data_IF_862289219049
#
_entry.id   IF_862289219049
#
_cell.length_a   1.000
_cell.length_b   1.000
_cell.length_c   1.000
_cell.angle_alpha   90.00
_cell.angle_beta   90.00
_cell.angle_gamma   90.00
#
_symmetry.space_group_name_H-M   'P 1'
#
loop_
_entity.id
_entity.type
_entity.pdbx_description
1 polymer ?
#
# COMPACT_ATOMS: atom_id res chain seq x y z
N UNK A 1 -39.16 9.83 -16.16
CA UNK A 1 -38.15 9.76 -15.09
C UNK A 1 -36.64 9.43 -16.00
N UNK A 2 -35.65 10.17 -15.93
CA UNK A 2 -34.44 9.99 -16.56
C UNK A 2 -33.33 8.65 -15.36
N UNK A 3 -33.33 7.68 -15.41
CA UNK A 3 -31.71 7.28 -14.52
C UNK A 3 -30.81 8.06 -14.57
N UNK A 4 -30.19 8.79 -14.49
CA UNK A 4 -28.91 9.01 -14.83
C UNK A 4 -27.94 8.28 -14.76
N UNK A 5 -27.32 7.98 -15.90
CA UNK A 5 -26.27 6.83 -16.36
C UNK A 5 -25.09 7.22 -15.41
N UNK A 6 -25.07 6.95 -14.25
CA UNK A 6 -23.42 7.33 -13.36
C UNK A 6 -22.38 6.74 -14.47
N UNK A 7 -21.10 7.18 -14.10
CA UNK A 7 -20.23 6.87 -15.20
C UNK A 7 -19.43 5.47 -13.90
N UNK A 8 -18.75 5.07 -14.45
CA UNK A 8 -17.69 4.50 -13.60
C UNK A 8 -17.00 5.12 -12.65
N UNK A 9 -16.68 5.68 -12.52
CA UNK A 9 -15.46 6.84 -11.82
C UNK A 9 -16.98 7.53 -11.04
N UNK A 10 -17.81 7.95 -11.35
CA UNK A 10 -18.84 8.60 -10.14
C UNK A 10 -19.03 7.44 -9.41
N UNK A 11 -19.26 6.19 -9.62
CA UNK A 11 -19.45 5.21 -8.76
C UNK A 11 -18.35 5.03 -7.62
N UNK A 12 -17.11 5.35 -7.93
CA UNK A 12 -15.81 5.06 -7.10
C UNK A 12 -15.66 6.02 -6.33
N UNK A 13 -15.86 7.22 -7.27
CA UNK A 13 -16.08 8.56 -6.35
C UNK A 13 -16.85 8.63 -5.00
N UNK A 14 -18.06 8.61 -5.09
CA UNK A 14 -19.35 8.06 -4.00
C UNK A 14 -19.08 6.78 -3.35
N UNK A 15 -18.32 5.84 -3.54
CA UNK A 15 -17.22 4.79 -2.52
C UNK A 15 -16.54 5.07 -1.94
N UNK A 16 -15.64 6.06 -2.73
CA UNK A 16 -14.30 6.75 -1.80
C UNK A 16 -15.45 7.51 -0.71
N UNK A 17 -16.05 8.39 -1.10
CA UNK A 17 -16.59 8.97 0.14
C UNK A 17 -17.32 8.42 1.05
N UNK A 18 -18.23 7.67 0.43
CA UNK A 18 -18.98 6.67 1.72
C UNK A 18 -17.69 5.89 2.80
N UNK A 19 -16.65 6.03 2.22
CA UNK A 19 -15.36 5.43 2.87
C UNK A 19 -15.08 6.22 3.94
N UNK A 20 -14.91 6.89 3.70
CA UNK A 20 -14.39 8.03 3.82
C UNK A 20 -14.85 9.12 5.95
N UNK A 21 -16.63 8.63 5.25
CA UNK A 21 -17.88 9.48 5.61
C UNK A 21 -18.18 8.29 6.67
N UNK A 22 -17.89 7.17 6.46
CA UNK A 22 -18.52 5.86 7.25
C UNK A 22 -17.46 5.18 7.85
N UNK A 23 -16.41 4.75 7.20
CA UNK A 23 -15.30 3.49 6.91
C UNK A 23 -15.87 2.60 6.19
N UNK A 24 -14.83 1.69 6.26
CA UNK A 24 -15.05 0.19 5.48
C UNK A 24 -16.00 -1.07 5.93
N UNK A 25 -16.68 -0.96 6.85
CA UNK A 25 -17.73 -1.33 7.57
C UNK A 25 -19.18 -1.17 7.07
N UNK A 26 -19.62 -0.03 6.69
CA UNK A 26 -20.33 0.60 6.13
C UNK A 26 -20.78 0.36 4.43
N UNK A 27 -19.20 0.47 3.51
CA UNK A 27 -19.36 0.42 2.41
C UNK A 27 -19.60 -1.01 1.59
N UNK A 28 -20.85 -0.77 1.56
CA UNK A 28 -21.96 -2.24 1.25
C UNK A 28 -22.57 -1.82 -0.24
N UNK A 29 -22.89 -2.22 -1.36
CA UNK A 29 -23.31 -2.31 -2.37
C UNK A 29 -25.05 -1.83 -2.30
N UNK A 30 -25.87 -1.77 -1.16
CA UNK A 30 -26.78 -1.28 -0.68
C UNK A 30 -26.64 0.28 -0.42
N UNK A 31 -25.67 0.34 0.20
CA UNK A 31 -25.87 1.92 1.18
C UNK A 31 -25.15 2.61 -0.25
N UNK A 32 -24.04 1.97 -1.32
CA UNK A 32 -23.51 2.71 -2.29
C UNK A 32 -24.93 2.90 -3.50
N UNK A 33 -25.85 1.59 -3.88
CA UNK A 33 -27.01 2.08 -4.62
C UNK A 33 -27.90 3.33 -4.20
N UNK A 34 -28.01 2.95 -2.66
CA UNK A 34 -29.02 4.16 -2.46
C UNK A 34 -28.60 5.69 -2.20
N UNK A 35 -27.28 5.81 -1.97
CA UNK A 35 -26.21 7.04 -2.56
C UNK A 35 -26.62 7.65 -3.79
N UNK A 36 -26.81 6.55 -4.99
CA UNK A 36 -26.34 7.11 -6.30
C UNK A 36 -28.11 7.06 -6.64
N UNK A 37 -28.89 6.62 -6.05
CA UNK A 37 -30.31 6.79 -6.50
C UNK A 37 -30.35 5.76 -7.23
N UNK A 38 -29.50 4.38 -7.70
CA UNK A 38 -29.83 3.70 -8.10
C UNK A 38 -30.48 2.45 -7.97
N UNK A 39 -30.94 1.40 -8.49
CA UNK A 39 -30.53 0.26 -7.81
C UNK A 39 -29.45 -0.58 -7.66
N UNK A 40 -29.11 -2.01 -6.46
CA UNK A 40 -28.00 -2.50 -6.49
C UNK A 40 -27.81 -3.29 -7.74
N UNK A 41 -28.80 -3.85 -8.14
CA UNK A 41 -28.53 -4.41 -10.08
C UNK A 41 -27.82 -3.44 -11.01
N UNK A 42 -28.13 -1.94 -10.38
CA UNK A 42 -27.65 -0.99 -11.71
C UNK A 42 -25.53 -1.51 -11.62
N UNK A 43 -25.46 -1.62 -10.03
CA UNK A 43 -23.62 -0.73 -9.58
C UNK A 43 -22.68 -2.67 -10.41
N UNK A 44 -23.75 -3.32 -10.50
CA UNK A 44 -22.78 -5.30 -11.20
C UNK A 44 -22.45 -5.14 -12.82
N UNK A 45 -23.08 -3.92 -13.35
CA UNK A 45 -23.10 -3.46 -14.80
C UNK A 45 -21.70 -2.88 -14.33
N UNK A 46 -21.67 -2.15 -13.83
CA UNK A 46 -19.58 -1.31 -13.52
C UNK A 46 -18.96 -2.56 -13.01
N UNK A 47 -19.15 -2.91 -11.91
CA UNK A 47 -18.58 -4.09 -10.98
C UNK A 47 -19.16 -5.23 -10.07
N UNK A 48 -18.32 -6.31 -11.39
CA UNK A 48 -18.74 -8.09 -11.09
C UNK A 48 -19.29 -8.12 -9.75
N UNK A 49 -18.58 -7.59 -8.74
CA UNK A 49 -18.29 -7.78 -7.45
C UNK A 49 -17.78 -6.52 -6.48
N UNK A 50 -18.47 -6.87 -5.51
CA UNK A 50 -17.93 -6.20 -4.26
C UNK A 50 -16.69 -5.53 -4.27
N UNK A 51 -15.59 -6.79 -4.67
CA UNK A 51 -14.07 -6.69 -4.50
C UNK A 51 -13.41 -6.43 -5.90
N UNK A 52 -14.25 -5.94 -6.79
CA UNK A 52 -13.68 -5.11 -8.11
C UNK A 52 -13.90 -3.86 -7.95
N UNK A 53 -15.15 -3.64 -6.56
CA UNK A 53 -15.46 -1.82 -6.54
C UNK A 53 -14.23 -2.07 -5.40
N UNK A 54 -13.91 -2.51 -4.30
CA UNK A 54 -12.99 -1.92 -3.53
C UNK A 54 -11.74 -2.18 -3.73
N UNK A 55 -11.22 -2.79 -5.35
CA UNK A 55 -9.75 -2.40 -5.98
C UNK A 55 -9.94 -1.00 -6.32
N UNK A 56 -11.16 -1.10 -7.36
CA UNK A 56 -11.16 0.63 -8.02
C UNK A 56 -11.11 2.15 -7.11
N UNK A 57 -11.57 1.65 -6.06
CA UNK A 57 -11.62 2.32 -4.56
C UNK A 57 -10.35 2.32 -4.00
N UNK A 58 -9.30 1.32 -3.84
CA UNK A 58 -7.61 1.45 -3.86
C UNK A 58 -7.06 2.01 -4.66
N UNK A 59 -7.42 1.83 -6.00
CA UNK A 59 -6.41 2.31 -7.07
C UNK A 59 -6.59 4.09 -7.37
N UNK A 60 -7.99 4.15 -6.85
CA UNK A 60 -8.23 5.62 -6.66
C UNK A 60 -7.34 6.59 -5.21
N UNK A 61 -7.50 5.56 -4.39
CA UNK A 61 -6.53 6.28 -2.98
C UNK A 61 -5.24 5.98 -3.66
N UNK A 62 -4.62 4.98 -4.01
CA UNK A 62 -3.13 4.87 -4.74
C UNK A 62 -2.57 6.10 -5.50
N UNK A 63 -3.64 6.36 -6.41
CA UNK A 63 -3.40 7.43 -7.39
C UNK A 63 -2.20 8.65 -7.27
N UNK A 64 -1.89 8.78 -5.85
CA UNK A 64 -1.18 10.08 -6.08
C UNK A 64 0.25 9.04 -5.66
N UNK A 65 0.62 8.21 -5.22
CA UNK A 65 1.60 7.66 -4.95
C UNK A 65 2.05 6.99 -6.03
N UNK A 66 1.43 6.57 -7.16
CA UNK A 66 2.05 5.79 -8.28
C UNK A 66 2.23 6.89 -9.23
N UNK A 67 2.17 8.04 -9.48
CA UNK A 67 2.02 9.53 -10.13
C UNK A 67 3.46 9.82 -9.98
N UNK A 68 3.97 9.26 -8.66
CA UNK A 68 5.50 9.92 -8.14
C UNK A 68 6.24 9.23 -8.75
N UNK A 69 6.98 9.54 -9.65
CA UNK A 69 8.35 8.36 -10.28
C UNK A 69 9.28 8.99 -9.73
N UNK A 70 9.88 7.90 -8.26
CA UNK A 70 10.97 8.97 -7.89
C UNK A 70 13.15 8.61 -8.64
N UNK A 71 13.56 9.50 -9.04
CA UNK A 71 14.96 9.72 -9.57
C UNK A 71 16.11 8.94 -8.57
N UNK A 72 17.19 8.83 -8.44
CA UNK A 72 18.03 8.35 -7.61
C UNK A 72 18.52 6.82 -7.54
N UNK A 73 19.11 6.69 -6.15
CA UNK A 73 19.36 5.94 -6.11
C UNK A 73 18.23 4.57 -5.67
N UNK A 74 18.46 3.24 -5.62
CA UNK A 74 17.12 2.22 -5.58
C UNK A 74 16.70 2.31 -4.06
N UNK A 75 17.88 3.13 -2.68
CA UNK A 75 17.57 3.11 -1.67
C UNK A 75 16.45 4.35 -1.45
N UNK A 76 17.01 5.77 -1.84
CA UNK A 76 16.26 6.60 -2.10
C UNK A 76 14.85 6.36 -2.35
N UNK A 77 14.88 5.88 -3.61
CA UNK A 77 13.30 5.64 -4.35
C UNK A 77 12.39 4.61 -3.46
N UNK A 78 12.92 3.84 -3.04
CA UNK A 78 12.37 2.99 -2.05
C UNK A 78 11.35 3.54 -0.75
N UNK A 79 12.66 4.88 -0.26
CA UNK A 79 12.06 5.67 0.74
C UNK A 79 10.76 6.72 0.28
N UNK A 80 11.03 7.18 -0.99
CA UNK A 80 9.83 7.76 -2.03
C UNK A 80 9.15 6.87 -2.09
N UNK A 81 8.78 5.74 -2.30
CA UNK A 81 7.34 5.09 -2.33
C UNK A 81 6.69 4.46 -1.74
N UNK A 82 7.78 4.55 -0.54
CA UNK A 82 6.91 3.74 1.32
C UNK A 82 6.13 5.20 1.47
N UNK A 83 7.08 5.91 1.60
CA UNK A 83 6.49 7.89 2.24
C UNK A 83 5.07 8.04 1.02
N UNK A 84 5.22 7.76 0.03
CA UNK A 84 3.80 7.99 -0.72
C UNK A 84 2.71 7.44 -0.34
N UNK A 85 3.02 5.88 -0.66
CA UNK A 85 1.91 4.60 -0.11
C UNK A 85 1.35 5.25 1.25
N UNK A 86 2.01 5.34 2.38
CA UNK A 86 1.73 5.55 3.52
C UNK A 86 0.68 6.83 3.76
N UNK A 87 1.30 8.16 2.95
CA UNK A 87 0.60 9.31 2.85
C UNK A 87 -0.91 8.93 2.09
N UNK A 88 -0.94 8.15 0.49
CA UNK A 88 -1.90 7.65 0.39
C UNK A 88 -3.25 7.24 1.01
N UNK A 89 -2.47 6.69 1.63
CA UNK A 89 -3.32 5.26 2.92
C UNK A 89 -3.99 6.05 4.02
N UNK A 90 -3.06 7.10 4.43
CA UNK A 90 -3.33 8.06 5.81
C UNK A 90 -4.49 9.33 5.20
N UNK A 91 -4.80 9.75 3.90
CA UNK A 91 -5.57 10.76 2.98
C UNK A 91 -6.96 9.75 3.50
N UNK A 92 -7.30 8.77 3.61
CA UNK A 92 -8.87 7.85 3.26
C UNK A 92 -8.83 7.32 4.93
N UNK A 93 -10.27 7.07 5.47
CA UNK A 93 -10.43 6.12 6.76
C UNK A 93 -10.13 4.77 5.94
N UNK A 94 -9.85 4.19 7.17
CA UNK A 94 -9.61 2.99 6.82
C UNK A 94 -8.92 2.65 5.54
N UNK A 95 -8.10 3.31 5.33
CA UNK A 95 -7.25 3.06 3.56
C UNK A 95 -6.44 2.15 3.60
N UNK A 96 -5.71 2.38 4.60
CA UNK A 96 -4.52 0.64 4.79
C UNK A 96 -5.38 -0.32 4.60
N UNK A 97 -6.71 -0.82 5.74
CA UNK A 97 -7.43 -1.89 5.75
C UNK A 97 -7.80 -2.42 3.99
N UNK A 98 -8.97 -1.24 3.91
CA UNK A 98 -9.41 -1.44 2.32
C UNK A 98 -8.14 -1.41 1.22
N UNK A 99 -6.98 -1.11 1.17
CA UNK A 99 -6.03 -1.15 0.33
C UNK A 99 -5.52 -2.49 0.47
N UNK A 100 -4.96 -2.92 1.57
CA UNK A 100 -4.33 -4.85 1.92
C UNK A 100 -5.56 -5.57 1.84
N UNK A 101 -6.90 -5.28 1.63
CA UNK A 101 -7.47 -6.43 1.00
C UNK A 101 -7.52 -6.67 -0.29
N UNK A 102 -7.39 -5.24 -0.51
CA UNK A 102 -7.74 -5.18 -2.50
C UNK A 102 -6.56 -5.88 -2.98
N UNK A 103 -5.29 -5.47 -1.71
CA UNK A 103 -3.92 -6.51 -2.74
C UNK A 103 -4.25 -8.07 -2.36
N UNK A 104 -4.39 -8.15 -1.16
CA UNK A 104 -4.47 -9.46 -0.77
C UNK A 104 -5.62 -10.59 -2.03
N UNK A 105 -6.58 -9.75 -2.25
CA UNK A 105 -7.70 -9.99 -3.89
C UNK A 105 -6.84 -10.00 -4.96
N UNK A 106 -5.64 -9.59 -5.09
CA UNK A 106 -5.24 -8.97 -6.88
C UNK A 106 -5.88 -8.36 -7.32
N UNK A 107 -7.05 -6.94 -6.69
CA UNK A 107 -7.77 -6.32 -7.36
C UNK A 107 -7.04 -5.08 -7.60
N UNK A 108 -6.30 -4.55 -7.14
CA UNK A 108 -5.75 -3.26 -7.28
C UNK A 108 -4.06 -2.84 -8.08
N UNK A 109 -4.86 -2.44 -9.38
CA UNK A 109 -3.38 -2.73 -10.71
C UNK A 109 -2.42 -1.67 -9.96
N UNK A 110 -3.12 -0.28 -9.00
CA UNK A 110 -2.13 0.77 -8.78
C UNK A 110 -0.81 -0.09 -7.46
N UNK A 111 -1.42 -1.25 -6.61
CA UNK A 111 -0.51 -1.87 -5.89
C UNK A 111 0.52 -2.58 -6.59
N UNK A 112 -0.12 -3.43 -7.78
CA UNK A 112 0.90 -4.25 -8.30
C UNK A 112 2.21 -3.25 -9.19
N UNK A 113 1.70 -2.24 -9.33
CA UNK A 113 2.68 -1.10 -9.86
C UNK A 113 3.57 -0.47 -8.96
N UNK A 114 3.12 -0.41 -7.83
CA UNK A 114 4.12 0.05 -6.43
C UNK A 114 5.43 -1.31 -6.17
N UNK A 115 4.35 -2.63 -5.89
CA UNK A 115 5.27 -3.86 -5.68
C UNK A 115 6.13 -3.90 -6.96
N UNK A 116 6.24 -3.62 -8.67
CA UNK A 116 7.13 -4.26 -9.03
C UNK A 116 8.22 -2.75 -9.49
N UNK A 117 7.73 -1.77 -8.97
CA UNK A 117 8.51 -0.51 -8.54
C UNK A 117 9.75 -1.02 -7.26
N UNK A 118 9.23 -1.64 -6.49
CA UNK A 118 9.76 -2.07 -5.57
C UNK A 118 10.88 -3.20 -6.16
N UNK A 119 10.35 -4.05 -6.41
CA UNK A 119 10.81 -5.43 -7.05
C UNK A 119 12.09 -4.88 -7.86
N UNK A 120 11.94 -4.22 -8.51
CA UNK A 120 13.37 -3.43 -9.56
C UNK A 120 14.11 -2.10 -8.47
N UNK A 121 13.68 -2.07 -7.29
CA UNK A 121 14.66 -1.31 -6.01
C UNK A 121 15.62 -2.60 -5.90
N UNK A 122 15.02 -3.45 -5.29
CA UNK A 122 15.50 -4.46 -4.74
C UNK A 122 16.53 -5.36 -5.59
N UNK A 123 16.16 -5.84 -6.35
CA UNK A 123 17.07 -6.05 -8.08
C UNK A 123 18.55 -5.47 -8.31
N UNK A 124 18.05 -3.99 -8.08
CA UNK A 124 18.92 -2.69 -8.14
C UNK A 124 20.30 -3.19 -7.25
N UNK A 125 19.74 -3.31 -5.99
CA UNK A 125 20.30 -3.41 -4.76
C UNK A 125 21.28 -4.45 -4.45
N UNK A 126 21.22 -5.35 -5.81
CA UNK A 126 21.69 -6.66 -5.77
C UNK A 126 21.09 -8.08 -5.19
N UNK A 127 19.81 -7.76 -4.84
CA UNK A 127 19.18 -9.22 -4.32
C UNK A 127 18.66 -9.60 -5.53
N UNK A 128 18.96 -11.30 -5.53
CA UNK A 128 19.00 -12.15 -6.44
C UNK A 128 17.35 -11.96 -6.86
N UNK A 129 17.27 -12.76 -8.22
CA UNK A 129 15.70 -12.34 -8.79
C UNK A 129 14.77 -13.65 -8.28
N UNK A 130 15.17 -14.39 -7.38
CA UNK A 130 14.43 -15.41 -6.58
C UNK A 130 13.69 -14.90 -6.03
N UNK A 131 14.58 -13.55 -4.37
CA UNK A 131 14.21 -12.81 -4.00
C UNK A 131 13.68 -11.43 -3.91
N UNK A 132 14.23 -11.19 -4.48
CA UNK A 132 13.81 -9.40 -4.60
C UNK A 132 12.41 -8.98 -4.61
N UNK A 133 10.99 -9.91 -5.45
CA UNK A 133 9.47 -10.06 -4.98
C UNK A 133 9.36 -10.08 -3.60
N UNK A 134 10.24 -10.91 -2.87
CA UNK A 134 9.98 -11.33 -1.24
C UNK A 134 10.40 -10.15 -0.53
N UNK A 135 11.44 -9.34 -0.93
CA UNK A 135 12.53 -8.38 -0.39
C UNK A 135 10.62 -7.04 -0.33
N UNK A 136 10.58 -7.19 -1.88
CA UNK A 136 9.92 -5.81 -1.63
C UNK A 136 7.93 -5.90 -0.85
N UNK A 137 7.97 -7.42 -1.15
CA UNK A 137 6.22 -7.25 -0.09
C UNK A 137 6.71 -7.55 1.54
N UNK A 138 8.17 -7.73 2.02
CA UNK A 138 8.56 -7.77 2.91
C UNK A 138 8.31 -6.16 3.54
N UNK A 139 8.90 -5.40 2.23
CA UNK A 139 9.03 -3.48 3.02
C UNK A 139 7.36 -3.17 2.54
N UNK A 140 6.68 -3.63 1.68
CA UNK A 140 5.01 -3.43 1.37
C UNK A 140 4.28 -3.56 3.02
N UNK A 141 4.71 -4.93 2.98
CA UNK A 141 3.94 -5.39 4.81
C UNK A 141 4.11 -4.39 5.81
N UNK A 142 5.26 -4.20 5.90
CA UNK A 142 5.58 -2.96 6.63
C UNK A 142 5.25 -1.95 6.15
N UNK A 143 4.89 -1.30 5.47
CA UNK A 143 4.25 0.18 5.27
C UNK A 143 2.93 -0.10 5.65
N UNK A 144 2.17 -1.20 4.92
CA UNK A 144 0.59 -1.34 5.00
C UNK A 144 0.07 -1.69 6.80
N UNK A 145 1.00 -2.44 7.46
CA UNK A 145 0.80 -2.76 8.77
C UNK A 145 1.21 -1.59 9.66
N UNK A 146 1.83 -0.91 9.57
CA UNK A 146 2.75 0.19 10.33
C UNK A 146 1.07 1.57 10.20
N UNK A 147 0.87 1.67 8.57
CA UNK A 147 0.10 2.64 8.55
C UNK A 147 -1.22 2.32 9.01
N UNK A 148 -1.97 0.82 9.24
CA UNK A 148 -2.82 0.52 9.56
C UNK A 148 -3.08 0.11 11.70
N UNK A 149 -1.98 0.23 11.84
CA UNK A 149 -1.67 0.65 13.24
C UNK A 149 -1.89 1.87 13.62
N UNK A 150 -1.15 2.95 12.83
CA UNK A 150 -1.26 4.56 12.91
C UNK A 150 -2.61 5.04 12.90
N UNK A 151 -3.42 4.39 12.07
CA UNK A 151 -5.17 4.72 11.52
C UNK A 151 -5.93 4.28 12.63
N UNK A 152 -5.70 3.10 13.30
CA UNK A 152 -6.59 2.73 14.49
C UNK A 152 -5.98 3.30 15.50
N UNK A 153 -4.61 3.46 16.31
CA UNK A 153 -4.30 4.54 17.09
C UNK A 153 -4.85 6.47 16.78
N UNK A 154 -5.36 6.33 15.83
CA UNK A 154 -5.43 7.94 15.00
C UNK A 154 -7.17 7.96 16.02
N UNK A 155 -7.98 6.85 15.00
CA UNK A 155 -9.55 6.47 15.35
C UNK A 155 -9.53 6.51 17.09
N UNK A 156 -8.79 5.74 17.49
CA UNK A 156 -9.03 5.47 19.28
C UNK A 156 -8.71 6.86 19.74
N UNK A 157 -7.47 7.78 19.71
CA UNK A 157 -7.26 9.10 19.97
C UNK A 157 -8.46 9.75 19.55
N UNK A 158 -8.69 10.00 18.24
CA UNK A 158 -10.39 10.86 17.64
C UNK A 158 -11.45 10.67 18.96
N UNK A 159 -11.53 9.52 19.24
CA UNK A 159 -12.50 8.94 20.03
C UNK A 159 -12.40 9.13 21.60
N UNK A 160 -11.27 9.80 22.16
CA UNK A 160 -10.88 9.94 23.70
C UNK A 160 -11.03 8.60 24.22
N UNK A 161 -10.43 7.65 23.78
CA UNK A 161 -10.33 6.38 24.19
C UNK A 161 -8.63 6.04 24.56
N UNK A 162 -7.67 6.79 24.08
CA UNK A 162 -6.35 6.25 24.73
C UNK A 162 -5.93 7.60 25.37
N UNK A 163 -5.23 7.37 26.76
CA UNK A 163 -4.59 7.36 27.63
C UNK A 163 -3.77 9.05 27.25
N UNK A 164 -3.85 10.03 27.76
CA UNK A 164 -2.71 11.10 27.24
C UNK A 164 -1.54 10.85 27.03
N UNK A 165 -0.49 9.69 27.78
CA UNK A 165 0.53 9.72 27.48
C UNK A 165 0.74 8.54 26.25
N UNK A 166 -0.35 8.24 25.79
CA UNK A 166 -0.34 7.52 24.47
C UNK A 166 -0.91 7.77 23.45
N UNK A 167 -1.50 8.90 23.11
CA UNK A 167 -1.93 10.20 22.08
C UNK A 167 -0.83 10.04 21.04
N UNK A 168 -1.24 10.03 19.99
CA UNK A 168 -0.48 9.80 18.56
C UNK A 168 -0.19 11.12 18.34
N UNK A 169 -0.61 12.46 19.08
CA UNK A 169 -0.58 13.70 18.80
C UNK A 169 0.91 14.26 19.42
N UNK A 170 1.20 13.28 20.25
CA UNK A 170 2.56 13.72 20.87
C UNK A 170 3.47 12.31 20.72
N UNK A 171 3.69 11.82 19.94
CA UNK A 171 4.75 10.75 19.37
C UNK A 171 5.09 11.66 18.06
N UNK A 172 6.46 11.52 17.44
CA UNK A 172 6.91 11.29 16.27
C UNK A 172 6.13 10.07 15.50
N UNK A 173 5.23 10.21 14.76
CA UNK A 173 4.95 9.40 13.98
C UNK A 173 6.11 9.05 12.61
N UNK A 174 5.89 10.41 12.17
CA UNK A 174 7.33 9.92 11.09
C UNK A 174 8.96 9.33 11.03
N UNK A 175 9.04 9.57 12.63
CA UNK A 175 10.16 9.14 13.04
C UNK A 175 10.47 8.04 13.15
N UNK A 176 9.29 7.30 13.72
CA UNK A 176 8.78 6.15 13.90
C UNK A 176 8.79 5.18 12.84
N UNK A 177 8.03 5.36 11.18
CA UNK A 177 7.97 5.03 10.55
C UNK A 177 9.38 5.02 9.39
N UNK A 178 9.80 6.35 10.01
CA UNK A 178 11.09 6.35 8.76
C UNK A 178 12.21 5.33 9.58
N UNK A 179 12.66 5.21 10.69
CA UNK A 179 13.36 4.55 11.17
C UNK A 179 13.18 2.84 11.05
N UNK A 180 11.74 2.47 10.95
CA UNK A 180 11.32 1.00 10.56
C UNK A 180 11.95 0.77 9.45
N UNK A 181 11.39 1.47 8.60
CA UNK A 181 11.54 1.81 6.92
C UNK A 181 13.18 1.71 6.59
N UNK A 182 14.00 2.13 7.43
CA UNK A 182 15.80 2.51 7.26
C UNK A 182 15.75 0.85 7.63
N UNK A 183 15.31 0.67 8.56
CA UNK A 183 16.12 -0.95 9.35
C UNK A 183 16.36 -1.93 7.96
N UNK A 184 14.71 -1.91 7.17
CA UNK A 184 14.39 -3.14 5.95
C UNK A 184 15.60 -2.57 5.03
N UNK A 185 15.51 -1.17 4.34
CA UNK A 185 16.50 -0.93 3.37
C UNK A 185 18.05 -1.27 3.70
N UNK A 186 18.41 -0.62 4.81
CA UNK A 186 19.61 -1.28 5.19
C UNK A 186 20.13 -2.99 5.69
N UNK A 187 19.18 -3.24 5.78
CA UNK A 187 19.03 -5.13 5.57
C UNK A 187 18.70 -5.62 4.25
N UNK A 188 18.25 -5.14 3.07
CA UNK A 188 18.43 -5.35 1.87
C UNK A 188 20.08 -5.43 0.87
N UNK A 189 20.41 -4.21 1.98
CA UNK A 189 21.67 -3.42 1.19
C UNK A 189 23.17 -5.04 1.94
N UNK A 190 22.30 -5.18 3.01
CA UNK A 190 23.28 -6.35 3.69
C UNK A 190 23.20 -7.19 3.52
N UNK A 191 22.10 -7.94 3.27
CA UNK A 191 21.65 -9.11 2.33
C UNK A 191 22.60 -9.45 0.53
N UNK A 192 22.21 -8.39 0.16
CA UNK A 192 23.22 -8.11 -1.42
C UNK A 192 24.56 -8.36 -1.10
N UNK A 193 25.15 -7.80 -0.19
CA UNK A 193 26.38 -7.89 -0.24
C UNK A 193 26.92 -9.33 0.22
N UNK A 194 26.25 -9.89 1.27
CA UNK A 194 26.68 -11.30 1.66
C UNK A 194 26.34 -12.31 0.37
N UNK A 195 25.46 -11.84 -0.58
CA UNK A 195 25.47 -12.44 -1.81
C UNK A 195 26.41 -12.83 -2.43
N UNK A 196 26.90 -11.38 -2.99
CA UNK A 196 28.09 -11.43 -3.50
C UNK A 196 29.13 -11.84 -3.02
N UNK A 197 29.70 -11.82 -2.20
CA UNK A 197 30.77 -12.31 -0.87
C UNK A 197 30.48 -13.95 -1.61
N UNK A 198 29.33 -14.73 -1.51
CA UNK A 198 29.59 -15.75 -1.52
C UNK A 198 29.65 -16.36 -2.57
N UNK A 199 29.47 -15.78 -3.66
CA UNK A 199 29.62 -15.46 -5.41
C UNK A 199 31.05 -15.52 -5.87
N UNK A 200 31.86 -15.54 -5.49
CA UNK A 200 32.68 -15.19 -5.23
C UNK A 200 33.79 -15.78 -4.45
N UNK A 201 33.73 -17.71 -5.12
CA UNK A 201 34.55 -18.40 -5.11
C UNK A 201 36.00 -17.93 -5.53
N UNK A 202 36.91 -17.90 -5.36
CA UNK A 202 38.07 -17.65 -5.55
C UNK A 202 38.75 -19.09 -5.51
N UNK A 203 38.58 -19.60 -7.34
CA UNK A 203 38.53 -20.91 -7.64
C UNK A 203 40.10 -21.60 -7.14
N UNK A 204 39.70 -23.09 -6.55
CA UNK A 204 41.05 -23.52 -6.28
C UNK A 204 41.80 -23.79 -7.35
N UNK A 205 42.99 -23.36 -7.44
CA UNK A 205 43.89 -23.76 -7.81
C UNK A 205 44.24 -25.00 -7.90
N UNK A 206 44.03 -25.95 -8.68
CA UNK A 206 44.82 -27.25 -9.02
C UNK A 206 45.89 -27.24 -9.31
N UNK A 207 46.93 -27.59 -8.10
CA UNK A 207 48.36 -28.34 -8.74
C UNK A 207 48.34 -28.87 -9.66
N UNK A 208 49.12 -28.65 -10.84
CA UNK A 208 49.26 -28.97 -12.05
C UNK A 208 50.62 -30.15 -11.72
N UNK A 209 50.73 -31.31 -11.68
CA UNK A 209 51.43 -32.71 -11.39
C UNK A 209 52.03 -32.95 -12.44
#
# INVERSE_FOLDING_TARGET
>A
MHSARHARSDVVDTAAKLLDDYGIADLTMRRLARELGVTPGALYWHFAAKQALLGAVADRILSPAVATSPDGPWSGRVHVICTGLRNALLSSTDGAELVSASFAAGKSEQMATLLDRLTGAAAEAGIDSAHADLAARSVLYYVLGFTADEQSRLQWDAAGALPDDQSVMTTDPNGRFTFGLRLLVDGMAAHASASRDRGVDPGVAVPAS
#
